data_IF_324703592400
#
_entry.id   IF_324703592400
#
_cell.length_a   1.000
_cell.length_b   1.000
_cell.length_c   1.000
_cell.angle_alpha   90.00
_cell.angle_beta   90.00
_cell.angle_gamma   90.00
#
_symmetry.space_group_name_H-M   'P 1'
#
loop_
_entity.id
_entity.type
_entity.pdbx_description
1 polymer ?
#
# COMPACT_ATOMS: atom_id res chain seq x y z
N UNK A 1 -13.03 -10.41 -16.85
CA UNK A 1 -12.48 -10.44 -15.61
C UNK A 1 -13.62 -9.08 -14.70
N UNK A 2 -12.39 -9.40 -13.44
CA UNK A 2 -14.07 -8.47 -12.50
C UNK A 2 -13.66 -6.71 -12.70
N UNK A 3 -12.48 -6.64 -13.59
CA UNK A 3 -12.03 -5.23 -13.91
C UNK A 3 -12.93 -4.73 -14.76
N UNK A 4 -13.67 -5.55 -16.02
CA UNK A 4 -14.34 -4.97 -17.66
C UNK A 4 -15.55 -4.76 -16.74
N UNK A 5 -16.33 -4.70 -15.51
CA UNK A 5 -17.83 -4.20 -15.28
C UNK A 5 -17.27 -2.75 -14.62
N UNK A 6 -15.52 -2.92 -13.99
CA UNK A 6 -15.43 -0.74 -13.64
C UNK A 6 -15.32 -0.01 -15.00
N UNK A 7 -14.80 -0.40 -16.35
CA UNK A 7 -14.91 -0.14 -16.93
C UNK A 7 -16.01 1.17 -17.40
N UNK A 8 -17.21 0.25 -17.45
CA UNK A 8 -18.53 1.02 -18.06
C UNK A 8 -19.30 1.84 -17.06
N UNK A 9 -18.78 2.02 -15.57
CA UNK A 9 -19.08 3.01 -14.72
C UNK A 9 -18.18 4.21 -14.93
N UNK A 10 -16.76 4.24 -15.98
CA UNK A 10 -16.00 5.39 -15.84
C UNK A 10 -16.47 6.04 -17.29
N UNK A 11 -17.39 5.28 -17.79
CA UNK A 11 -17.57 6.03 -18.86
C UNK A 11 -19.02 7.30 -18.78
N UNK A 12 -19.35 7.23 -17.75
CA UNK A 12 -19.95 8.21 -17.12
C UNK A 12 -19.44 9.85 -17.22
N UNK A 13 -18.38 9.38 -17.03
CA UNK A 13 -17.54 10.70 -16.80
C UNK A 13 -16.98 11.82 -18.10
N UNK A 14 -17.48 10.95 -19.86
CA UNK A 14 -17.01 11.36 -20.29
C UNK A 14 -16.26 11.35 -21.74
N UNK A 15 -16.13 10.96 -22.88
CA UNK A 15 -15.07 10.60 -23.68
C UNK A 15 -16.21 9.96 -24.53
N UNK A 16 -15.09 9.64 -25.81
CA UNK A 16 -15.25 8.40 -27.01
C UNK A 16 -15.30 6.46 -25.87
N UNK A 17 -15.81 5.68 -26.59
CA UNK A 17 -16.00 4.68 -25.72
C UNK A 17 -14.98 3.71 -25.91
N UNK A 18 -13.98 3.73 -26.91
CA UNK A 18 -13.27 2.89 -28.05
C UNK A 18 -11.50 3.74 -26.87
N UNK A 19 -11.62 5.10 -27.27
CA UNK A 19 -10.09 5.52 -26.52
C UNK A 19 -10.22 5.50 -25.08
N UNK A 20 -11.44 5.86 -24.50
CA UNK A 20 -11.19 5.56 -23.12
C UNK A 20 -10.97 3.94 -22.35
N UNK A 21 -11.85 3.24 -23.54
CA UNK A 21 -11.14 1.53 -23.04
C UNK A 21 -9.74 1.12 -23.50
N UNK A 22 -9.40 1.67 -24.03
CA UNK A 22 -7.56 1.84 -24.62
C UNK A 22 -7.15 2.48 -23.76
N UNK A 23 -7.31 3.74 -22.27
CA UNK A 23 -6.18 4.09 -22.19
C UNK A 23 -7.06 3.26 -20.54
N UNK A 24 -7.89 2.92 -20.22
CA UNK A 24 -8.02 1.73 -18.99
C UNK A 24 -7.17 0.51 -19.17
N UNK A 25 -7.17 0.07 -20.65
CA UNK A 25 -6.12 -0.91 -20.38
C UNK A 25 -4.75 -0.61 -20.48
N UNK A 26 -4.31 0.54 -21.05
CA UNK A 26 -2.76 1.47 -21.29
C UNK A 26 -2.63 1.31 -19.80
N UNK A 27 -3.38 1.79 -18.47
CA UNK A 27 -3.05 2.18 -17.06
C UNK A 27 -2.84 0.59 -16.62
N UNK A 28 -3.71 -0.22 -17.28
CA UNK A 28 -3.80 -1.74 -15.71
C UNK A 28 -2.69 -2.25 -16.69
N UNK A 29 -1.91 -2.19 -17.69
CA UNK A 29 -1.21 -2.63 -18.37
C UNK A 29 0.18 -2.14 -17.77
N UNK A 30 0.39 -1.17 -17.52
CA UNK A 30 1.74 0.11 -16.99
C UNK A 30 1.37 -0.54 -15.15
N UNK A 31 0.71 -0.24 -14.79
CA UNK A 31 0.41 -0.87 -13.20
C UNK A 31 1.10 -2.05 -13.02
N UNK A 32 0.78 -3.28 -14.13
CA UNK A 32 1.63 -4.06 -13.77
C UNK A 32 2.71 -4.75 -13.99
N UNK A 33 3.20 -3.57 -15.27
CA UNK A 33 4.65 -3.20 -15.89
C UNK A 33 5.81 -2.99 -15.07
N UNK A 34 4.95 -1.85 -14.38
CA UNK A 34 5.78 -0.91 -13.64
C UNK A 34 7.39 -0.94 -12.71
N UNK A 35 7.35 -1.95 -11.86
CA UNK A 35 8.02 -2.82 -11.13
C UNK A 35 9.46 -3.43 -11.99
N UNK A 36 9.03 -4.03 -12.90
CA UNK A 36 9.39 -5.33 -13.86
C UNK A 36 10.42 -4.91 -14.79
N UNK A 37 9.85 -3.51 -15.06
CA UNK A 37 10.15 -2.89 -16.40
C UNK A 37 11.02 -1.59 -16.25
N UNK A 38 12.41 -1.10 -16.40
CA UNK A 38 13.22 -0.02 -15.62
C UNK A 38 12.49 0.57 -16.78
N UNK A 39 12.65 0.97 -17.79
CA UNK A 39 12.39 1.42 -18.89
C UNK A 39 10.90 2.19 -18.72
N UNK A 40 10.08 1.47 -18.68
CA UNK A 40 8.70 1.91 -18.52
C UNK A 40 8.75 2.62 -16.91
N UNK A 41 9.97 2.26 -15.49
CA UNK A 41 10.06 3.26 -14.97
C UNK A 41 10.89 4.59 -15.17
N UNK A 42 11.63 4.98 -15.98
CA UNK A 42 12.32 6.01 -16.42
C UNK A 42 11.14 6.37 -17.12
N UNK A 43 10.49 6.62 -18.07
CA UNK A 43 9.45 6.89 -18.31
C UNK A 43 8.23 7.47 -18.02
N UNK A 44 7.68 6.69 -16.63
CA UNK A 44 6.50 7.21 -16.04
C UNK A 44 7.25 7.92 -14.54
N UNK A 45 8.12 7.35 -14.06
CA UNK A 45 8.36 8.42 -12.83
C UNK A 45 9.06 9.22 -13.35
N UNK A 46 9.63 9.67 -14.16
CA UNK A 46 10.43 10.86 -14.95
C UNK A 46 11.71 10.97 -14.49
N UNK A 47 12.51 9.56 -13.49
CA UNK A 47 13.78 9.70 -12.28
C UNK A 47 15.12 9.83 -13.02
N UNK A 48 15.13 10.26 -14.90
CA UNK A 48 16.34 10.11 -15.49
C UNK A 48 17.10 8.80 -15.43
N UNK A 49 18.63 9.12 -15.82
CA UNK A 49 19.40 7.57 -15.68
C UNK A 49 19.85 7.44 -14.18
N UNK A 50 19.91 6.10 -13.48
CA UNK A 50 20.35 5.88 -12.44
C UNK A 50 19.78 6.10 -10.97
N UNK A 51 18.49 5.49 -10.54
CA UNK A 51 18.48 5.09 -9.07
C UNK A 51 19.23 3.74 -8.88
N UNK A 52 19.83 4.42 -8.22
CA UNK A 52 20.23 3.08 -7.64
C UNK A 52 19.63 2.00 -6.39
N UNK A 53 18.43 2.70 -6.16
CA UNK A 53 17.65 2.02 -5.49
C UNK A 53 16.13 1.99 -5.89
N UNK A 54 15.84 1.56 -7.09
CA UNK A 54 14.68 1.00 -7.63
C UNK A 54 13.53 0.75 -6.93
N UNK A 55 12.28 1.38 -7.00
CA UNK A 55 11.38 0.96 -6.46
C UNK A 55 10.81 -0.47 -7.13
N UNK A 56 10.26 -1.47 -5.99
CA UNK A 56 9.54 -3.13 -6.20
C UNK A 56 8.51 -2.93 -6.10
N UNK A 57 7.84 -1.87 -5.44
CA UNK A 57 6.04 -1.81 -5.39
C UNK A 57 5.95 -0.55 -4.92
N UNK A 58 4.40 -0.25 -5.19
CA UNK A 58 3.35 0.67 -4.73
C UNK A 58 4.24 1.44 -3.70
N UNK A 59 4.22 0.23 -2.46
CA UNK A 59 4.76 0.48 -1.34
C UNK A 59 5.83 1.83 -0.69
N UNK A 60 7.13 1.37 -2.24
CA UNK A 60 8.45 2.32 -2.37
C UNK A 60 8.01 3.46 -3.42
N UNK A 61 6.56 4.11 -3.03
CA UNK A 61 6.54 5.24 -4.31
C UNK A 61 6.05 6.65 -2.89
N UNK A 62 6.40 7.50 -3.58
CA UNK A 62 6.31 8.93 -2.53
C UNK A 62 4.50 8.58 -3.24
N UNK A 63 3.80 9.14 -2.29
CA UNK A 63 2.14 9.97 -1.91
C UNK A 63 1.88 11.01 -1.80
N UNK A 64 1.61 11.35 -3.29
CA UNK A 64 1.25 12.96 -3.18
C UNK A 64 -0.61 13.28 -2.54
N UNK A 65 -0.94 11.90 -2.65
CA UNK A 65 -2.69 11.93 -2.20
C UNK A 65 -2.60 11.58 -1.11
N UNK A 66 -3.16 12.79 0.24
CA UNK A 66 -3.60 12.47 1.25
C UNK A 66 -4.41 11.15 1.40
N UNK A 67 -5.45 10.53 1.12
CA UNK A 67 -6.19 9.35 1.41
C UNK A 67 -5.22 8.32 1.09
N UNK A 68 -4.46 8.32 -0.35
CA UNK A 68 -3.88 6.97 -0.37
C UNK A 68 -2.42 6.90 0.65
N UNK A 69 -1.85 7.57 1.17
CA UNK A 69 -0.83 7.61 2.07
C UNK A 69 -1.84 6.96 3.41
N UNK A 70 -2.83 7.51 3.89
CA UNK A 70 -3.67 7.44 4.79
C UNK A 70 -3.57 5.47 4.77
N UNK A 71 -4.32 5.20 3.84
CA UNK A 71 -4.85 3.58 3.43
C UNK A 71 -3.28 3.36 3.01
N UNK A 72 -1.89 3.36 3.00
CA UNK A 72 -1.11 2.82 2.61
C UNK A 72 -0.48 2.79 4.22
N UNK A 73 -0.89 3.61 5.46
CA UNK A 73 -0.06 3.21 6.66
C UNK A 73 -1.11 2.25 7.60
N UNK A 74 -2.07 2.43 7.34
CA UNK A 74 -2.91 1.22 7.82
C UNK A 74 -2.39 0.38 6.99
N UNK A 75 -2.88 -0.27 6.04
CA UNK A 75 -1.80 -1.43 5.37
C UNK A 75 -0.67 -2.09 6.03
N UNK A 76 0.30 -1.22 5.69
CA UNK A 76 1.93 -0.99 6.87
C UNK A 76 1.71 -1.77 7.91
N UNK A 77 0.57 -1.28 8.75
CA UNK A 77 0.48 -1.30 10.50
C UNK A 77 -0.13 -2.47 10.77
N UNK A 78 -1.15 -2.77 9.80
CA UNK A 78 -1.61 -4.06 9.25
C UNK A 78 -1.36 -5.50 9.11
N UNK A 79 -0.35 -5.38 7.96
CA UNK A 79 0.45 -6.06 7.75
C UNK A 79 1.49 -6.45 8.87
N UNK A 80 1.94 -5.38 9.54
CA UNK A 80 3.21 -5.65 10.29
C UNK A 80 2.18 -6.48 11.35
N UNK A 81 1.30 -6.07 11.90
CA UNK A 81 0.56 -6.48 12.90
C UNK A 81 0.15 -8.19 12.98
N UNK A 82 -0.64 -8.11 11.99
CA UNK A 82 -0.73 -9.74 11.63
C UNK A 82 0.15 -10.59 11.36
N UNK A 83 1.48 -10.09 10.45
CA UNK A 83 2.60 -10.98 10.59
C UNK A 83 3.21 -11.46 12.30
N UNK A 84 3.13 -10.41 12.85
CA UNK A 84 3.20 -10.74 14.69
C UNK A 84 2.33 -12.18 15.08
N UNK A 85 1.19 -11.83 14.67
CA UNK A 85 0.12 -12.61 14.99
C UNK A 85 -0.33 -13.87 14.75
N UNK A 86 0.62 -14.18 13.07
CA UNK A 86 0.17 -15.41 12.71
C UNK A 86 1.80 -16.15 12.42
N UNK A 87 3.66 -15.55 12.75
CA UNK A 87 4.39 -16.17 11.92
C UNK A 87 4.77 -16.93 13.48
N UNK A 88 5.08 -18.11 13.56
CA UNK A 88 5.51 -18.95 14.55
C UNK A 88 7.51 -18.21 15.36
N UNK A 89 7.56 -18.79 16.54
CA UNK A 89 8.64 -19.12 17.58
C UNK A 89 9.38 -17.50 17.70
N UNK A 90 9.06 -16.95 19.15
CA UNK A 90 9.28 -16.52 20.03
C UNK A 90 10.58 -17.31 20.05
N UNK A 91 12.11 -16.63 19.77
CA UNK A 91 13.45 -17.39 20.30
C UNK A 91 13.64 -16.28 21.37
N UNK A 92 13.47 -17.11 22.96
CA UNK A 92 13.64 -16.34 24.33
C UNK A 92 15.21 -16.02 24.27
N UNK A 93 15.48 -15.28 24.25
CA UNK A 93 16.56 -14.22 24.53
C UNK A 93 16.69 -13.91 26.08
N UNK A 94 17.35 -14.55 26.91
CA UNK A 94 17.43 -13.71 28.29
C UNK A 94 18.27 -12.55 28.34
N UNK A 95 17.72 -11.63 28.78
CA UNK A 95 19.39 -10.36 29.07
C UNK A 95 19.06 -10.33 30.95
N UNK A 96 19.94 -10.69 31.62
CA UNK A 96 21.02 -10.41 32.06
C UNK A 96 22.65 -10.50 32.04
N UNK A 97 22.66 -12.04 31.40
CA UNK A 97 23.66 -12.34 31.59
C UNK A 97 23.89 -13.35 30.26
N UNK A 98 22.93 -13.84 29.47
CA UNK A 98 23.16 -14.78 28.27
C UNK A 98 23.10 -16.18 28.67
N UNK A 99 22.40 -16.52 29.65
CA UNK A 99 22.19 -18.69 29.81
C UNK A 99 20.84 -18.30 29.28
N UNK A 100 20.50 -19.61 29.15
CA UNK A 100 18.58 -20.13 28.69
C UNK A 100 18.48 -20.53 30.28
N UNK A 101 17.65 -20.33 30.85
CA UNK A 101 17.20 -21.14 31.62
C UNK A 101 15.79 -20.74 31.67
N UNK A 102 14.98 -22.48 31.79
CA UNK A 102 13.56 -22.87 31.99
C UNK A 102 12.88 -22.13 32.68
N UNK A 103 11.06 -21.44 32.74
CA UNK A 103 10.39 -20.39 33.21
C UNK A 103 9.83 -20.84 34.52
N UNK A 104 10.13 -22.69 34.74
CA UNK A 104 9.56 -22.73 36.06
C UNK A 104 10.96 -22.26 36.80
N UNK A 105 11.76 -22.30 36.77
CA UNK A 105 12.48 -22.15 37.79
C UNK A 105 12.79 -20.91 38.35
N UNK A 106 12.40 -19.90 38.23
CA UNK A 106 12.76 -18.02 38.55
C UNK A 106 11.58 -17.35 39.40
N UNK A 107 12.34 -17.12 40.85
CA UNK A 107 11.52 -15.77 41.78
C UNK A 107 12.64 -14.83 41.79
N UNK A 108 12.25 -13.85 41.26
CA UNK A 108 13.38 -12.63 41.09
C UNK A 108 12.71 -11.17 40.19
N UNK A 109 13.35 -10.21 40.39
CA UNK A 109 13.10 -8.96 39.55
C UNK A 109 13.17 -8.95 37.87
N UNK A 110 12.03 -8.04 37.56
CA UNK A 110 11.28 -7.72 36.06
C UNK A 110 12.39 -8.46 35.46
N UNK A 111 12.13 -9.86 34.71
CA UNK A 111 13.04 -9.88 33.53
C UNK A 111 12.28 -9.46 32.18
N UNK A 112 13.10 -8.71 30.91
CA UNK A 112 12.13 -8.71 30.37
C UNK A 112 12.40 -9.63 28.55
N UNK A 113 11.60 -9.92 28.59
CA UNK A 113 11.21 -11.01 27.57
C UNK A 113 11.17 -10.40 26.20
N UNK A 114 12.36 -11.08 25.17
CA UNK A 114 12.40 -10.28 23.75
C UNK A 114 12.64 -11.55 22.95
N UNK A 115 12.17 -11.56 21.55
CA UNK A 115 12.15 -11.76 20.26
C UNK A 115 13.46 -11.55 19.65
N UNK A 116 13.69 -12.39 18.91
CA UNK A 116 15.57 -12.33 18.32
C UNK A 116 15.32 -10.97 17.68
N UNK A 117 14.07 -9.89 17.40
CA UNK A 117 14.50 -8.68 16.54
C UNK A 117 14.46 -7.76 17.98
N UNK A 118 14.20 -8.10 19.31
CA UNK A 118 13.91 -7.12 20.23
C UNK A 118 12.67 -6.78 20.72
N UNK A 119 11.62 -7.64 20.43
CA UNK A 119 10.61 -6.89 20.69
C UNK A 119 9.95 -8.01 21.65
N UNK A 120 8.87 -7.26 21.91
CA UNK A 120 8.53 -7.97 23.69
C UNK A 120 7.39 -9.32 23.34
N UNK A 121 8.37 -10.87 23.99
CA UNK A 121 8.10 -11.81 23.86
C UNK A 121 6.51 -12.39 23.93
N UNK A 122 6.34 -11.59 25.56
CA UNK A 122 4.70 -11.89 26.74
C UNK A 122 3.81 -11.26 25.46
N UNK A 123 3.82 -10.28 24.89
CA UNK A 123 3.20 -9.72 24.07
C UNK A 123 2.62 -10.26 22.51
N UNK A 124 3.44 -10.40 22.19
CA UNK A 124 3.66 -11.53 20.89
C UNK A 124 3.33 -12.43 21.20
N UNK A 125 3.21 -13.23 22.42
CA UNK A 125 2.60 -14.53 22.34
C UNK A 125 1.63 -14.40 22.88
N UNK A 126 0.73 -13.24 23.57
CA UNK A 126 -0.62 -13.33 23.98
C UNK A 126 -1.53 -13.16 22.67
N UNK A 127 -0.87 -12.16 21.78
CA UNK A 127 -1.34 -11.75 20.22
C UNK A 127 -1.43 -12.46 19.42
N UNK A 128 -0.79 -13.62 19.60
CA UNK A 128 -0.96 -15.17 18.78
C UNK A 128 -2.21 -15.71 19.44
N UNK A 129 -2.02 -16.56 20.94
CA UNK A 129 -2.95 -16.76 21.18
C UNK A 129 -4.69 -15.99 21.04
N UNK A 130 -5.03 -14.53 21.33
CA UNK A 130 -5.98 -14.36 20.71
C UNK A 130 -6.49 -14.48 19.31
N UNK A 131 -5.23 -14.26 18.31
CA UNK A 131 -5.86 -14.21 17.06
C UNK A 131 -6.35 -15.69 16.88
N UNK A 132 -5.86 -17.47 16.88
CA UNK A 132 -6.54 -18.23 17.16
C UNK A 132 -8.20 -18.41 17.99
N UNK A 133 -8.40 -17.83 19.08
CA UNK A 133 -9.14 -17.85 20.45
C UNK A 133 -10.29 -17.15 19.75
N UNK A 134 -10.27 -15.75 18.74
CA UNK A 134 -10.94 -15.05 17.87
C UNK A 134 -11.26 -14.88 16.84
N UNK A 135 -12.05 -16.36 16.08
CA UNK A 135 -11.41 -16.24 14.69
C UNK A 135 -12.68 -15.36 14.03
N UNK A 136 -13.53 -14.94 15.00
CA UNK A 136 -14.33 -13.76 14.10
C UNK A 136 -14.15 -12.58 14.15
N UNK A 137 -13.47 -12.17 15.07
CA UNK A 137 -12.78 -10.85 14.73
C UNK A 137 -11.74 -10.53 14.16
N UNK A 138 -10.47 -12.45 13.55
CA UNK A 138 -9.96 -12.31 12.89
C UNK A 138 -10.03 -12.52 11.28
N UNK A 139 -11.49 -12.69 11.50
CA UNK A 139 -12.73 -12.51 9.89
C UNK A 139 -13.16 -10.77 9.78
N UNK A 140 -12.40 -10.08 10.53
CA UNK A 140 -13.43 -8.75 10.43
C UNK A 140 -12.10 -8.34 10.15
N UNK A 141 -11.09 -8.58 10.66
CA UNK A 141 -9.44 -8.46 10.45
C UNK A 141 -9.35 -8.11 9.14
N UNK A 142 -9.27 -9.42 8.27
CA UNK A 142 -9.39 -9.65 7.16
C UNK A 142 -10.14 -9.07 6.23
N UNK A 143 -11.45 -8.50 6.53
CA UNK A 143 -12.43 -7.84 5.68
C UNK A 143 -11.96 -6.32 5.51
N UNK A 144 -11.46 -6.20 6.72
CA UNK A 144 -11.06 -4.62 6.70
C UNK A 144 -9.36 -4.29 5.96
N UNK A 145 -8.70 -5.22 6.02
CA UNK A 145 -7.26 -6.10 4.97
C UNK A 145 -7.58 -5.84 3.76
N UNK A 146 -9.06 -6.31 3.64
CA UNK A 146 -9.40 -6.49 1.94
C UNK A 146 -10.24 -5.41 1.05
N UNK A 147 -10.60 -4.64 2.15
CA UNK A 147 -10.95 -3.25 1.94
C UNK A 147 -9.96 -2.06 1.40
N UNK A 148 -9.39 -2.23 2.08
CA UNK A 148 -7.89 -1.29 2.40
C UNK A 148 -7.22 -1.54 1.48
N UNK A 149 -6.53 -2.63 0.34
CA UNK A 149 -5.94 -3.23 -0.25
C UNK A 149 -6.89 -2.82 -1.64
N UNK A 150 -8.33 -3.18 -2.01
CA UNK A 150 -9.30 -2.48 -3.31
C UNK A 150 -9.05 -1.21 -3.44
N UNK A 151 -9.10 0.01 -2.12
CA UNK A 151 -8.96 1.43 -2.53
C UNK A 151 -7.34 1.58 -2.76
N UNK A 152 -6.43 0.81 -2.02
CA UNK A 152 -4.99 1.12 -2.40
C UNK A 152 -4.61 0.45 -3.77
N UNK A 153 -5.24 -0.32 -3.85
CA UNK A 153 -5.21 -0.93 -6.10
C UNK A 153 -5.77 0.51 -7.17
N UNK A 154 -7.20 0.98 -6.63
CA UNK A 154 -8.00 1.99 -6.83
C UNK A 154 -6.69 2.99 -7.45
N UNK A 155 -6.73 3.63 -5.97
CA UNK A 155 -5.16 4.66 -6.23
C UNK A 155 -4.05 4.40 -6.81
N UNK A 156 -3.67 3.32 -7.00
CA UNK A 156 -2.14 3.02 -7.48
C UNK A 156 -2.83 3.08 -9.00
N UNK A 157 -3.99 2.69 -9.65
CA UNK A 157 -4.52 3.19 -10.90
C UNK A 157 -4.26 4.79 -11.29
N UNK A 158 -4.82 5.39 -10.02
CA UNK A 158 -4.82 6.65 -10.04
C UNK A 158 -3.89 7.64 -10.56
N UNK A 159 -2.83 7.07 -9.41
CA UNK A 159 -1.11 7.42 -9.52
C UNK A 159 -0.79 6.73 -11.13
N UNK A 160 -0.47 5.84 -11.90
CA UNK A 160 -0.04 5.89 -13.03
C UNK A 160 -0.84 6.55 -13.81
N UNK A 161 -1.68 6.65 -14.02
CA UNK A 161 -2.36 8.05 -14.81
C UNK A 161 -1.94 9.23 -14.41
N UNK A 162 -1.72 9.64 -13.43
CA UNK A 162 -1.33 10.63 -13.02
C UNK A 162 0.22 10.98 -13.74
N UNK A 163 1.48 9.80 -13.45
CA UNK A 163 2.65 9.56 -14.32
C UNK A 163 2.46 9.75 -15.77
N UNK A 164 1.57 8.79 -16.50
CA UNK A 164 1.11 9.31 -17.72
C UNK A 164 1.02 10.30 -17.85
N UNK A 165 0.37 11.19 -17.22
CA UNK A 165 0.42 12.76 -17.99
C UNK A 165 1.47 13.38 -17.62
N UNK A 166 2.40 13.14 -16.74
CA UNK A 166 3.68 13.64 -16.54
C UNK A 166 4.68 13.06 -17.58
N UNK A 167 4.38 12.23 -17.78
CA UNK A 167 5.39 11.68 -18.98
C UNK A 167 5.24 12.05 -20.55
N UNK A 168 3.97 12.95 -20.95
CA UNK A 168 3.21 13.42 -22.22
C UNK A 168 4.13 15.11 -21.90
N UNK A 169 4.39 15.37 -20.63
CA UNK A 169 4.71 17.10 -20.63
C UNK A 169 6.30 17.19 -20.59
N UNK A 170 7.41 15.77 -20.03
CA UNK A 170 8.32 15.39 -20.04
C UNK A 170 9.18 15.68 -21.38
N UNK A 171 10.30 16.58 -21.47
CA UNK A 171 10.68 17.46 -23.16
C UNK A 171 11.88 16.61 -22.89
N UNK A 172 12.07 15.09 -21.80
CA UNK A 172 13.30 14.20 -22.15
C UNK A 172 13.42 13.71 -23.01
N UNK A 173 14.08 14.14 -24.05
CA UNK A 173 14.66 13.32 -25.25
C UNK A 173 15.28 12.14 -25.03
N UNK A 174 15.05 11.08 -24.59
CA UNK A 174 15.83 9.80 -23.43
C UNK A 174 16.84 9.38 -24.75
N UNK A 175 16.61 9.71 -25.58
CA UNK A 175 17.25 8.80 -27.08
C UNK A 175 17.19 7.29 -27.29
N UNK A 176 16.44 6.48 -26.26
CA UNK A 176 15.75 5.22 -26.61
C UNK A 176 14.59 5.09 -27.53
N UNK A 177 14.75 3.66 -28.36
CA UNK A 177 13.76 3.53 -29.04
C UNK A 177 12.59 2.85 -28.40
N UNK A 178 12.72 2.25 -27.22
CA UNK A 178 11.61 1.59 -26.49
C UNK A 178 11.01 3.00 -25.46
N UNK A 179 11.61 3.64 -24.57
CA UNK A 179 10.87 5.02 -24.00
C UNK A 179 10.22 5.77 -25.18
N UNK A 180 10.67 6.09 -26.07
CA UNK A 180 9.66 7.00 -27.46
C UNK A 180 8.80 5.62 -27.85
N UNK A 181 8.57 4.81 -27.62
CA UNK A 181 7.56 3.39 -27.77
C UNK A 181 6.61 3.95 -27.26
N UNK A 182 7.15 4.04 -25.61
CA UNK A 182 6.17 4.05 -24.44
C UNK A 182 5.33 5.41 -24.55
N UNK A 183 6.03 6.14 -24.30
CA UNK A 183 5.60 7.62 -24.85
C UNK A 183 4.62 7.90 -26.23
N UNK A 184 4.77 7.34 -27.09
CA UNK A 184 4.01 7.98 -28.69
C UNK A 184 2.75 6.71 -27.97
N UNK A 185 2.48 5.65 -27.31
CA UNK A 185 1.58 5.08 -26.82
C UNK A 185 1.03 5.83 -25.96
N UNK A 186 1.36 6.63 -24.94
CA UNK A 186 0.87 7.23 -24.29
C UNK A 186 0.17 8.62 -24.65
N UNK A 187 0.55 9.43 -25.96
CA UNK A 187 0.49 10.84 -26.81
C UNK A 187 -0.61 10.40 -27.24
N UNK A 188 -0.65 8.74 -28.11
CA UNK A 188 -1.74 8.89 -29.22
C UNK A 188 -3.27 8.39 -28.14
N UNK A 189 -3.44 8.19 -26.86
CA UNK A 189 -4.43 7.96 -26.54
C UNK A 189 -5.10 8.91 -25.22
N UNK A 190 -3.84 9.17 -24.71
CA UNK A 190 -4.31 10.36 -23.22
C UNK A 190 -4.45 11.69 -24.20
N UNK A 191 -5.60 12.16 -23.32
CA UNK A 191 -6.33 13.94 -23.98
C UNK A 191 -6.79 14.24 -22.61
N UNK A 192 -6.84 15.46 -22.00
CA UNK A 192 -7.78 15.96 -21.23
C UNK A 192 -8.65 15.65 -21.12
N UNK A 193 -9.45 15.37 -21.97
CA UNK A 193 -10.81 14.99 -21.48
C UNK A 193 -10.82 13.00 -21.10
N UNK A 194 -10.18 12.56 -21.82
CA UNK A 194 -10.18 11.25 -21.00
C UNK A 194 -9.11 11.04 -19.90
N UNK A 195 -8.52 12.13 -19.47
CA UNK A 195 -7.58 12.58 -18.27
C UNK A 195 -8.61 12.48 -16.97
N UNK A 196 -8.81 13.76 -17.05
CA UNK A 196 -10.03 13.92 -16.20
C UNK A 196 -11.07 13.59 -16.01
N UNK A 197 -11.68 12.38 -16.64
CA UNK A 197 -12.79 11.35 -16.73
C UNK A 197 -12.27 10.47 -16.09
N UNK A 198 -11.24 9.70 -15.96
CA UNK A 198 -10.45 8.63 -15.38
C UNK A 198 -9.87 9.04 -14.34
N UNK A 199 -9.10 10.28 -13.98
CA UNK A 199 -8.68 10.61 -12.59
C UNK A 199 -9.39 11.01 -11.61
N UNK A 200 -11.04 11.28 -12.11
CA UNK A 200 -12.47 11.39 -11.65
C UNK A 200 -12.43 10.34 -10.75
N UNK A 201 -12.59 9.29 -11.85
CA UNK A 201 -13.50 8.09 -11.46
C UNK A 201 -12.57 7.10 -10.84
N UNK A 202 -11.08 6.78 -10.93
CA UNK A 202 -10.41 6.60 -10.34
C UNK A 202 -10.04 6.75 -8.72
N UNK A 203 -9.83 7.85 -8.38
CA UNK A 203 -10.47 8.68 -7.16
C UNK A 203 -11.60 8.12 -6.23
N UNK A 204 -12.76 8.37 -6.66
CA UNK A 204 -14.13 7.95 -6.49
C UNK A 204 -14.26 6.98 -6.06
N UNK A 205 -13.89 6.08 -6.90
CA UNK A 205 -13.62 4.45 -6.30
C UNK A 205 -13.16 4.16 -5.18
N UNK A 206 -11.51 4.69 -5.69
CA UNK A 206 -10.60 4.79 -4.71
C UNK A 206 -11.48 5.00 -2.95
N UNK A 207 -12.03 6.09 -3.14
CA UNK A 207 -12.58 6.86 -2.00
C UNK A 207 -14.30 5.69 -1.51
N UNK A 208 -14.68 5.42 -2.37
CA UNK A 208 -15.57 4.93 -1.72
C UNK A 208 -15.34 3.31 -1.16
N UNK A 209 -14.53 2.46 -2.15
CA UNK A 209 -13.58 1.28 -1.45
C UNK A 209 -13.33 1.34 0.02
N UNK A 210 -12.42 2.66 0.13
CA UNK A 210 -12.05 3.11 1.26
C UNK A 210 -13.18 3.25 2.57
N UNK A 211 -13.72 4.09 2.32
CA UNK A 211 -15.12 3.58 2.82
C UNK A 211 -16.18 2.44 3.39
N UNK A 212 -16.03 1.67 2.08
CA UNK A 212 -16.20 0.09 3.13
C UNK A 212 -15.66 -0.39 3.73
N UNK A 213 -14.64 0.18 4.15
CA UNK A 213 -13.72 -0.23 5.89
C UNK A 213 -13.92 0.41 6.97
N UNK A 214 -15.12 1.10 6.60
CA UNK A 214 -15.73 2.07 7.93
C UNK A 214 -16.86 0.82 9.09
N UNK A 215 -17.35 0.08 8.72
CA UNK A 215 -18.27 -0.78 8.89
C UNK A 215 -17.50 -2.41 9.82
N UNK A 216 -16.27 -2.49 9.16
CA UNK A 216 -15.46 -3.44 9.76
C UNK A 216 -14.24 -2.27 11.01
N UNK A 217 -13.96 -1.37 10.61
CA UNK A 217 -13.02 -0.29 11.47
C UNK A 217 -14.01 -0.20 13.48
N UNK A 218 -15.13 -0.23 12.77
CA UNK A 218 -16.21 0.39 13.86
C UNK A 218 -16.44 -1.09 14.97
N UNK A 219 -16.43 -2.40 13.65
CA UNK A 219 -16.47 -3.86 14.52
C UNK A 219 -14.95 -3.81 15.35
N UNK A 220 -13.70 -3.38 15.07
CA UNK A 220 -12.47 -3.94 15.48
C UNK A 220 -12.37 -2.48 16.50
N UNK A 221 -12.57 -1.58 16.30
CA UNK A 221 -13.02 -0.83 17.78
C UNK A 221 -13.71 -0.73 18.53
N UNK A 222 -14.30 -1.68 18.71
CA UNK A 222 -15.75 -2.38 19.97
C UNK A 222 -14.83 -3.37 20.67
N UNK A 223 -13.45 -4.46 20.14
CA UNK A 223 -12.84 -5.28 20.73
C UNK A 223 -11.53 -4.89 21.01
N UNK A 224 -11.30 -5.21 22.72
CA UNK A 224 -9.85 -5.24 23.04
C UNK A 224 -8.62 -5.80 21.91
N UNK A 225 -9.29 -6.63 21.66
CA UNK A 225 -8.14 -7.25 20.55
C UNK A 225 -7.96 -7.11 19.65
N UNK A 226 -9.58 -6.41 19.07
CA UNK A 226 -10.10 -5.54 17.51
C UNK A 226 -8.73 -4.22 17.33
N UNK A 227 -8.82 -3.48 17.80
CA UNK A 227 -7.91 -2.52 18.66
C UNK A 227 -6.48 -2.41 18.26
N UNK A 228 -5.71 -3.71 18.59
CA UNK A 228 -4.54 -3.91 18.60
C UNK A 228 -3.65 -4.18 16.72
N UNK A 229 -5.06 -3.96 15.92
CA UNK A 229 -5.37 -3.92 14.18
C UNK A 229 -5.28 -2.36 13.73
N UNK A 230 -5.63 -1.78 14.74
CA UNK A 230 -6.20 -0.24 14.30
C UNK A 230 -4.61 1.21 15.03
N UNK A 231 -4.69 2.24 14.00
CA UNK A 231 -3.69 3.33 14.26
C UNK A 231 -4.67 3.87 14.83
N UNK A 232 -4.32 4.29 15.93
CA UNK A 232 -4.76 5.57 16.59
C UNK A 232 -4.98 6.76 15.71
N UNK A 233 -5.25 8.40 15.54
CA UNK A 233 -5.45 9.14 15.10
C UNK A 233 -4.16 9.66 15.23
N UNK A 234 -3.50 9.98 16.33
CA UNK A 234 -2.05 10.59 16.20
C UNK A 234 -0.99 9.86 15.40
N UNK A 235 -1.04 8.45 15.77
CA UNK A 235 -0.43 7.36 15.48
C UNK A 235 -0.06 7.79 13.57
N UNK A 236 -1.50 7.67 13.43
CA UNK A 236 -1.91 7.62 11.66
C UNK A 236 -0.97 8.78 11.13
N UNK A 237 -1.39 10.11 12.09
CA UNK A 237 -0.62 11.71 12.00
C UNK A 237 0.98 11.46 11.38
N UNK A 238 1.19 11.08 12.52
CA UNK A 238 3.20 10.63 12.45
C UNK A 238 2.73 9.65 11.24
N UNK A 239 2.63 8.35 10.90
CA UNK A 239 3.38 7.74 9.93
C UNK A 239 2.93 8.57 8.57
N UNK A 240 1.90 8.88 8.08
CA UNK A 240 1.65 9.85 7.16
C UNK A 240 2.72 10.47 6.91
N UNK A 241 2.76 11.65 7.93
CA UNK A 241 3.74 12.92 7.97
C UNK A 241 5.11 11.48 7.47
N UNK A 242 5.39 10.75 8.27
CA UNK A 242 6.68 10.07 8.19
C UNK A 242 7.02 9.35 6.54
N UNK A 243 5.96 8.91 6.76
CA UNK A 243 5.70 8.29 4.68
C UNK A 243 5.65 9.01 3.92
N UNK A 244 5.51 10.72 4.13
CA UNK A 244 5.72 11.10 3.07
C UNK A 244 6.90 12.41 3.28
N UNK A 245 7.99 12.56 4.10
CA UNK A 245 8.88 13.03 4.38
C UNK A 245 10.13 12.42 4.52
N UNK A 246 10.10 10.89 4.71
CA UNK A 246 10.94 9.86 4.23
C UNK A 246 11.25 9.44 3.22
N UNK A 247 10.53 10.74 1.83
CA UNK A 247 10.57 10.39 0.45
C UNK A 247 11.33 11.79 0.00
N UNK A 248 11.57 12.90 1.07
CA UNK A 248 12.07 14.27 0.96
C UNK A 248 13.72 14.18 0.99
N UNK A 249 14.20 13.07 0.71
CA UNK A 249 15.72 13.08 0.66
C UNK A 249 16.41 12.72 -0.49
N UNK A 250 15.86 13.15 -1.56
CA UNK A 250 16.95 13.55 -3.33
C UNK A 250 16.45 14.57 -3.59
N UNK A 251 17.48 15.75 -2.62
CA UNK A 251 17.99 16.81 -2.91
C UNK A 251 19.50 17.09 -3.74
#
# INVERSE_FOLDING_TARGET
>A
MPEDRKFKNYMFYGGSTQQLETLHNLVVQYKHALFENHILQNVLLNSGYQIENRPTSFFDLEDAVWPRSHVKANLIFLEYVIDRATKPEITIVETTLGKIIPASEYEGEELSFVTAEGFDAIGIERLQEEWFANPDITDVIRQFQAALTKSFNEFNQKYVLSCMLDATKSFLDLGWKEEQGYQNKIKGVLNAKTFIAFDTAYFNTARMDASAAGGPYQKLAESEFGKLFLLEEKQMSEMVVVIRKGCSYID
#
